data_IF_080985967240
#
_entry.id   IF_080985967240
#
_cell.length_a   1.000
_cell.length_b   1.000
_cell.length_c   1.000
_cell.angle_alpha   90.00
_cell.angle_beta   90.00
_cell.angle_gamma   90.00
#
_symmetry.space_group_name_H-M   'P 1'
#
loop_
_entity.id
_entity.type
_entity.pdbx_description
1 polymer ?
#
# COMPACT_ATOMS: atom_id res chain seq x y z
N UNK A 1 1.18 2.31 8.81
CA UNK A 1 1.23 1.27 7.97
C UNK A 1 2.46 0.90 8.91
N UNK A 2 2.94 -0.43 8.98
CA UNK A 2 4.02 -0.57 9.93
C UNK A 2 5.22 -0.76 8.67
N UNK A 3 6.86 -0.45 8.90
CA UNK A 3 7.58 -0.47 8.10
C UNK A 3 8.76 -1.71 8.78
N UNK A 4 9.19 -2.86 7.99
CA UNK A 4 9.62 -4.12 8.72
C UNK A 4 10.96 -3.82 8.68
N UNK A 5 11.75 -3.04 7.73
CA UNK A 5 13.12 -2.76 7.80
C UNK A 5 13.25 -1.43 8.59
N UNK A 6 12.36 -0.79 9.48
CA UNK A 6 12.42 0.44 10.49
C UNK A 6 11.82 0.18 11.61
N UNK A 7 12.21 -0.61 12.38
CA UNK A 7 12.16 -0.85 14.14
C UNK A 7 11.11 0.56 14.63
N UNK A 8 9.23 0.73 15.08
CA UNK A 8 8.69 1.56 15.48
C UNK A 8 8.42 2.63 14.57
N UNK A 9 8.78 2.54 13.21
CA UNK A 9 8.39 3.31 12.31
C UNK A 9 6.97 3.03 11.45
N UNK A 10 6.03 4.18 11.34
CA UNK A 10 4.70 3.71 10.73
C UNK A 10 4.93 4.63 9.40
N UNK A 11 4.10 4.29 8.55
CA UNK A 11 3.52 5.51 7.52
C UNK A 11 2.04 5.83 8.32
N UNK A 12 2.14 7.18 8.33
CA UNK A 12 1.41 7.43 8.40
C UNK A 12 0.57 7.88 7.18
N UNK A 13 0.53 8.74 6.51
CA UNK A 13 -0.05 9.16 4.64
C UNK A 13 1.25 8.53 4.21
N UNK A 14 0.87 8.08 2.99
CA UNK A 14 1.13 7.81 1.71
C UNK A 14 1.84 8.38 0.66
N UNK A 15 0.85 9.81 0.31
CA UNK A 15 0.70 10.76 0.00
C UNK A 15 0.10 12.10 -0.34
N UNK A 16 0.96 12.78 0.36
CA UNK A 16 2.22 13.46 0.67
C UNK A 16 2.36 12.00 1.69
N UNK A 17 4.12 11.82 1.97
CA UNK A 17 4.70 10.55 2.62
C UNK A 17 5.02 11.18 4.44
N UNK A 18 4.25 10.48 4.80
CA UNK A 18 4.78 11.20 6.54
C UNK A 18 5.29 9.70 7.34
N UNK A 19 6.05 9.59 7.87
CA UNK A 19 6.55 8.25 8.98
C UNK A 19 6.85 8.82 10.05
N UNK A 20 6.13 8.23 11.12
CA UNK A 20 5.95 8.62 12.48
C UNK A 20 7.04 7.33 12.77
N UNK A 21 7.72 7.74 14.02
CA UNK A 21 8.70 6.70 14.75
C UNK A 21 7.58 6.93 16.37
N UNK A 22 7.65 5.88 16.53
CA UNK A 22 6.50 5.61 17.95
C UNK A 22 7.65 5.32 19.34
N UNK A 23 7.67 5.31 20.26
CA UNK A 23 7.79 5.29 21.69
C UNK A 23 6.88 4.59 22.24
N UNK A 24 6.62 3.02 22.46
CA UNK A 24 5.54 2.80 23.61
C UNK A 24 5.47 2.79 25.23
N UNK A 25 7.12 3.19 25.35
CA UNK A 25 7.55 3.11 27.08
C UNK A 25 6.86 4.57 26.76
N UNK A 26 7.42 5.68 26.40
CA UNK A 26 7.05 7.14 26.73
C UNK A 26 5.68 7.68 26.46
N UNK A 27 5.26 6.90 25.38
CA UNK A 27 4.10 6.68 25.01
C UNK A 27 3.89 8.43 23.77
N UNK A 28 5.14 8.41 23.66
CA UNK A 28 4.93 9.58 22.40
C UNK A 28 5.24 9.26 20.60
N UNK A 29 5.41 10.03 20.23
CA UNK A 29 5.08 9.93 18.57
C UNK A 29 6.23 11.08 18.32
N UNK A 30 6.74 11.11 17.21
CA UNK A 30 7.50 11.91 16.18
C UNK A 30 7.63 11.80 14.70
N UNK A 31 7.05 13.08 13.90
CA UNK A 31 7.10 12.60 12.53
C UNK A 31 8.61 12.80 12.10
N UNK A 32 9.64 11.59 12.00
CA UNK A 32 10.77 11.68 11.41
C UNK A 32 11.58 11.90 10.18
N UNK A 33 9.92 11.46 8.78
CA UNK A 33 10.78 11.93 7.72
C UNK A 33 9.62 12.00 7.17
N UNK A 34 9.44 13.58 6.30
CA UNK A 34 7.94 14.04 5.58
C UNK A 34 8.51 14.25 3.80
N UNK A 35 8.26 13.83 2.69
CA UNK A 35 8.05 14.16 1.51
C UNK A 35 6.88 14.34 0.90
N UNK A 36 6.97 15.26 -0.08
CA UNK A 36 6.05 16.03 -0.55
C UNK A 36 5.96 15.12 -2.20
N UNK A 37 4.88 14.67 -2.63
CA UNK A 37 4.57 13.93 -4.01
C UNK A 37 3.62 15.24 -4.86
N UNK A 38 3.36 14.71 -5.97
CA UNK A 38 2.62 15.38 -6.95
C UNK A 38 1.65 14.01 -7.63
N UNK A 39 1.41 12.89 -6.12
CA UNK A 39 0.60 11.93 -7.38
C UNK A 39 -0.73 12.01 -7.10
N UNK A 40 -1.36 12.41 -8.90
CA UNK A 40 -2.54 12.45 -8.42
C UNK A 40 -3.25 11.36 -8.61
N UNK A 41 -3.53 10.79 -7.28
CA UNK A 41 -4.64 9.67 -7.45
C UNK A 41 -6.35 10.07 -6.86
N UNK A 42 -7.21 9.50 -7.69
CA UNK A 42 -8.60 10.30 -7.18
C UNK A 42 -8.67 10.05 -5.78
N UNK A 43 -8.31 9.44 -5.02
CA UNK A 43 -9.17 9.11 -3.36
C UNK A 43 -7.33 9.12 -2.67
N UNK A 44 -7.51 9.56 -1.36
CA UNK A 44 -6.48 9.34 -0.43
C UNK A 44 -6.12 8.20 -0.13
N UNK A 45 -4.70 7.57 -0.39
CA UNK A 45 -4.59 6.33 -0.27
C UNK A 45 -3.49 6.36 1.43
N UNK A 46 -4.72 5.71 2.24
CA UNK A 46 -4.99 5.41 3.21
C UNK A 46 -3.65 3.99 3.83
N UNK A 47 -4.68 3.20 4.84
CA UNK A 47 -3.59 2.27 5.17
C UNK A 47 -3.45 0.80 4.62
N UNK A 48 -3.55 -0.10 4.63
CA UNK A 48 -3.45 -1.25 3.88
C UNK A 48 -2.08 -2.81 4.50
N UNK A 49 -1.24 -2.80 3.86
CA UNK A 49 -0.57 -4.21 4.61
C UNK A 49 0.77 -3.17 5.15
N UNK A 50 1.41 -3.98 5.88
CA UNK A 50 3.11 -3.61 6.16
C UNK A 50 3.55 -3.35 4.93
N UNK A 51 4.85 -2.23 4.65
CA UNK A 51 5.92 -2.17 3.68
C UNK A 51 6.84 -3.04 4.09
N UNK A 52 7.10 -3.47 2.59
CA UNK A 52 8.14 -4.97 2.80
C UNK A 52 9.62 -4.26 2.10
N UNK A 53 10.84 -4.56 2.53
CA UNK A 53 11.74 -4.28 1.65
C UNK A 53 11.74 -4.74 0.40
N UNK A 54 11.87 -4.49 -0.89
CA UNK A 54 12.16 -4.73 -2.40
C UNK A 54 13.41 -4.67 -2.77
N UNK A 55 13.34 -4.89 -4.33
CA UNK A 55 14.66 -5.17 -4.74
C UNK A 55 15.25 -3.46 -5.20
N UNK A 56 16.59 -3.83 -5.22
CA UNK A 56 17.71 -2.61 -5.12
C UNK A 56 17.49 -1.38 -4.07
N UNK A 57 16.91 -2.51 -2.80
CA UNK A 57 16.82 -1.21 -1.86
C UNK A 57 15.21 -0.63 -1.35
N UNK A 58 14.88 -0.49 -2.47
CA UNK A 58 13.53 -0.17 -2.77
C UNK A 58 12.29 -0.80 -1.46
N UNK A 59 11.24 -0.45 -1.51
CA UNK A 59 10.40 -0.54 0.08
C UNK A 59 9.08 -0.78 -1.02
N UNK A 60 8.18 -1.72 -1.05
CA UNK A 60 6.43 -1.90 -1.22
C UNK A 60 5.42 -1.95 -0.46
N UNK A 61 4.49 -1.54 -0.68
CA UNK A 61 3.36 -2.31 -0.07
C UNK A 61 2.21 -1.71 -1.22
N UNK A 62 1.00 -2.91 -0.49
CA UNK A 62 -0.20 -2.25 -1.06
C UNK A 62 -0.96 -1.53 0.06
N UNK A 63 -1.76 -0.50 -0.35
CA UNK A 63 -2.52 0.87 0.57
C UNK A 63 -4.00 0.23 -0.26
N UNK A 64 -4.89 0.86 0.61
CA UNK A 64 -6.23 0.95 -0.27
C UNK A 64 -6.96 2.27 0.08
N UNK A 65 -7.82 2.78 -0.62
CA UNK A 65 -8.04 3.53 -0.79
C UNK A 65 -9.81 3.56 -1.30
N UNK A 66 -10.67 4.33 -0.61
CA UNK A 66 -12.02 4.41 -0.24
C UNK A 66 -12.87 5.94 -1.17
N UNK A 67 -14.20 5.13 -2.06
CA UNK A 67 -14.48 5.63 -2.54
C UNK A 67 -16.27 5.51 -1.65
N UNK A 68 -16.48 6.38 -1.04
CA UNK A 68 -17.86 6.63 -0.09
C UNK A 68 -18.96 7.25 -1.03
N UNK A 69 -20.24 6.80 -0.90
CA UNK A 69 -21.36 6.85 -1.31
C UNK A 69 -22.67 6.62 -0.31
N UNK A 70 -23.98 6.87 -0.93
CA UNK A 70 -25.09 6.46 0.02
C UNK A 70 -26.11 5.58 -0.99
N UNK A 71 -25.81 4.18 -0.57
CA UNK A 71 -27.26 3.52 -1.49
C UNK A 71 -28.53 4.23 -0.97
N UNK A 72 -29.19 3.28 -2.10
CA UNK A 72 -30.78 3.87 -2.09
C UNK A 72 -31.38 3.88 -1.10
N UNK A 73 -31.04 3.26 -0.13
CA UNK A 73 -31.91 3.25 1.29
C UNK A 73 -30.95 4.59 1.84
N UNK A 74 -29.97 5.29 1.65
CA UNK A 74 -29.76 6.78 2.52
C UNK A 74 -28.55 6.00 3.60
N UNK A 75 -28.18 4.51 3.34
CA UNK A 75 -27.15 3.90 3.85
C UNK A 75 -25.84 4.19 3.32
N UNK A 76 -24.99 4.35 4.33
CA UNK A 76 -23.46 4.46 3.96
C UNK A 76 -22.95 2.96 3.53
N UNK A 77 -22.51 3.48 2.18
CA UNK A 77 -21.74 1.86 1.80
C UNK A 77 -20.55 2.71 0.59
N UNK A 78 -19.59 1.76 0.04
CA UNK A 78 -18.21 1.83 0.06
C UNK A 78 -17.80 0.82 -0.91
N UNK A 79 -16.55 1.76 -1.96
CA UNK A 79 -15.97 0.73 -2.61
C UNK A 79 -14.40 1.05 -2.31
N UNK A 80 -13.61 0.19 -1.88
CA UNK A 80 -12.35 0.11 -1.73
C UNK A 80 -11.48 -0.56 -2.59
N UNK A 81 -10.66 -0.30 -3.15
CA UNK A 81 -9.91 0.12 -4.38
C UNK A 81 -8.14 -0.25 -3.60
N UNK A 82 -7.30 -0.90 -4.65
CA UNK A 82 -6.00 -0.89 -3.84
C UNK A 82 -5.15 -0.49 -4.55
N UNK A 83 -3.62 -0.35 -4.39
CA UNK A 83 -2.51 -0.09 -5.15
C UNK A 83 -1.38 -0.56 -4.63
N UNK A 84 -0.73 -0.53 -5.46
CA UNK A 84 1.00 -1.05 -4.76
C UNK A 84 1.61 0.90 -4.89
N UNK A 85 2.28 0.62 -3.90
CA UNK A 85 3.19 1.47 -3.83
C UNK A 85 4.61 1.27 -3.41
N UNK A 86 5.62 1.82 -4.66
CA UNK A 86 7.22 2.06 -4.41
C UNK A 86 7.51 2.71 -4.43
N UNK A 87 8.63 2.96 -3.22
CA UNK A 87 9.54 3.93 -2.90
C UNK A 87 11.49 3.13 -2.76
N UNK A 88 11.87 4.72 -3.25
CA UNK A 88 13.42 4.06 -2.92
C UNK A 88 13.68 4.14 -1.37
N UNK A 89 15.16 3.72 -1.79
CA UNK A 89 15.96 3.15 -0.19
C UNK A 89 15.59 5.22 0.74
N UNK A 90 15.53 5.96 0.24
CA UNK A 90 15.44 7.47 0.12
C UNK A 90 14.16 8.25 0.66
N UNK A 91 12.85 7.23 0.14
CA UNK A 91 11.58 7.21 0.49
C UNK A 91 11.50 8.45 -0.56
N UNK A 92 11.62 8.62 -1.82
CA UNK A 92 10.94 9.25 -3.04
C UNK A 92 9.93 7.73 -3.85
N UNK A 93 9.28 8.83 -4.40
CA UNK A 93 7.78 7.80 -4.38
C UNK A 93 8.53 7.34 -6.22
N UNK A 94 8.49 5.94 -6.39
CA UNK A 94 9.31 5.36 -7.33
C UNK A 94 8.07 5.31 -8.73
N UNK A 95 6.74 4.62 -7.73
CA UNK A 95 5.89 3.92 -8.86
C UNK A 95 4.50 4.05 -7.80
N UNK A 96 3.01 4.13 -8.38
CA UNK A 96 2.04 3.90 -8.17
C UNK A 96 1.25 2.76 -8.51
N UNK A 97 0.68 2.57 -8.49
CA UNK A 97 -0.20 1.49 -9.17
C UNK A 97 -1.62 2.00 -9.65
N UNK A 98 -2.24 1.68 -11.59
CA UNK A 98 -3.23 1.76 -11.11
C UNK A 98 -4.43 0.87 -9.78
N UNK A 99 -5.93 1.74 -10.00
CA UNK A 99 -6.22 0.79 -8.55
C UNK A 99 -6.92 -0.37 -9.27
N UNK A 100 -7.14 -1.43 -8.17
CA UNK A 100 -7.57 -2.62 -8.27
C UNK A 100 -8.31 -3.36 -7.38
N UNK A 101 -9.06 -4.60 -7.41
CA UNK A 101 -9.59 -5.52 -6.48
C UNK A 101 -9.26 -6.45 -7.05
N UNK A 102 -9.06 -7.48 -5.70
CA UNK A 102 -8.85 -8.67 -5.59
C UNK A 102 -9.76 -9.96 -6.29
N UNK A 103 -10.96 -9.26 -5.63
CA UNK A 103 -12.15 -10.36 -6.23
C UNK A 103 -13.55 -9.12 -6.62
N UNK A 104 -13.32 -8.43 -6.85
CA UNK A 104 -14.14 -7.32 -7.37
C UNK A 104 -15.19 -7.36 -6.51
N UNK A 105 -15.05 -7.59 -5.38
CA UNK A 105 -15.96 -6.88 -3.82
C UNK A 105 -15.76 -5.41 -3.85
N UNK A 106 -17.27 -4.65 -3.59
CA UNK A 106 -16.75 -3.55 -2.86
C UNK A 106 -16.38 -3.36 -1.90
N UNK A 107 -16.39 -4.17 -0.67
CA UNK A 107 -15.53 -4.04 0.28
C UNK A 107 -14.68 -5.43 0.41
N UNK A 108 -13.26 -4.85 0.16
CA UNK A 108 -12.15 -6.04 0.43
C UNK A 108 -10.85 -4.66 1.53
N UNK A 109 -9.84 -4.96 1.99
CA UNK A 109 -9.40 -4.50 3.05
C UNK A 109 -7.64 -5.47 2.76
N UNK A 110 -7.05 -4.96 2.64
CA UNK A 110 -5.14 -5.32 2.14
C UNK A 110 -4.94 -5.73 3.85
N UNK A 111 -4.56 -6.55 4.11
CA UNK A 111 -3.63 -6.71 5.93
C UNK A 111 -2.79 -6.69 5.85
N UNK A 112 -1.98 -7.58 5.25
CA UNK A 112 -0.72 -7.95 4.95
C UNK A 112 0.09 -8.48 3.68
N UNK A 113 1.36 -8.00 3.49
CA UNK A 113 2.26 -8.65 2.31
C UNK A 113 3.70 -9.03 2.62
N UNK A 114 3.88 -10.46 2.23
CA UNK A 114 4.93 -11.44 2.45
C UNK A 114 5.52 -11.33 1.22
N UNK A 115 6.84 -11.42 1.09
CA UNK A 115 7.92 -12.29 -0.02
C UNK A 115 8.21 -13.18 0.21
N UNK A 116 8.12 -14.14 -0.86
CA UNK A 116 8.74 -15.70 -0.58
C UNK A 116 9.09 -16.20 -1.64
N UNK A 117 9.86 -16.72 -2.24
CA UNK A 117 10.33 -17.67 -3.66
C UNK A 117 9.10 -16.97 -4.56
N UNK A 118 10.08 -15.61 -5.25
CA UNK A 118 9.23 -14.63 -6.10
C UNK A 118 8.14 -14.44 -6.01
N UNK A 119 7.22 -15.11 -4.91
CA UNK A 119 6.09 -14.45 -4.80
C UNK A 119 5.43 -13.53 -3.84
N UNK A 120 4.80 -12.95 -3.73
CA UNK A 120 3.65 -12.04 -2.54
C UNK A 120 2.75 -13.35 -2.41
N UNK A 121 2.60 -12.72 -0.95
CA UNK A 121 1.48 -13.29 -0.11
C UNK A 121 0.78 -12.43 0.08
N UNK A 122 -0.31 -12.03 -0.48
CA UNK A 122 -1.52 -10.88 -0.13
C UNK A 122 -2.45 -11.81 1.03
N UNK A 123 -2.47 -10.84 2.05
CA UNK A 123 -3.64 -11.39 3.20
C UNK A 123 -4.70 -10.59 2.87
N UNK A 124 -6.17 -10.67 3.01
CA UNK A 124 -7.01 -9.59 2.80
C UNK A 124 -8.67 -9.90 3.14
N UNK A 125 -8.98 -9.06 3.79
CA UNK A 125 -10.78 -9.30 4.13
C UNK A 125 -11.37 -8.64 2.84
N UNK A 126 -12.34 -9.78 2.61
CA UNK A 126 -13.59 -9.79 1.80
C UNK A 126 -14.64 -9.63 2.13
N UNK A 127 -15.50 -8.55 2.34
CA UNK A 127 -16.85 -7.95 2.51
C UNK A 127 -17.32 -8.01 4.28
N UNK A 128 -15.81 -7.74 4.97
CA UNK A 128 -15.83 -7.80 6.06
C UNK A 128 -16.73 -9.01 6.88
N UNK A 129 -16.49 -10.09 6.33
CA UNK A 129 -17.14 -11.29 6.70
C UNK A 129 -16.00 -12.62 6.09
N UNK A 130 -15.05 -12.81 5.31
CA UNK A 130 -13.91 -13.73 5.41
C UNK A 130 -12.65 -12.92 5.06
N UNK A 131 -11.79 -13.88 5.29
CA UNK A 131 -9.87 -13.45 4.89
C UNK A 131 -9.42 -14.41 4.37
N UNK A 132 -8.97 -14.25 3.00
CA UNK A 132 -8.37 -14.21 1.89
C UNK A 132 -6.77 -14.62 1.89
N UNK A 133 -5.92 -15.47 1.71
CA UNK A 133 -4.69 -15.14 1.22
C UNK A 133 -4.19 -15.36 -0.06
N UNK A 134 -4.02 -14.58 -1.15
CA UNK A 134 -3.40 -14.65 -2.79
C UNK A 134 -2.10 -14.60 -2.92
N UNK A 135 -1.59 -15.51 -3.34
CA UNK A 135 -0.52 -16.05 -3.99
C UNK A 135 -0.38 -15.27 -5.29
N UNK A 136 0.28 -14.19 -5.25
CA UNK A 136 0.95 -13.36 -7.12
C UNK A 136 2.52 -13.44 -7.09
N UNK A 137 2.61 -14.00 -8.06
CA UNK A 137 4.17 -14.28 -8.48
C UNK A 137 4.26 -12.92 -8.91
N UNK A 138 5.47 -12.20 -8.58
CA UNK A 138 6.15 -10.59 -8.84
C UNK A 138 6.85 -10.30 -10.02
N UNK A 139 6.82 -10.88 -11.22
CA UNK A 139 6.11 -10.32 -12.13
C UNK A 139 5.55 -10.24 -12.55
N UNK A 140 3.95 -10.44 -12.19
CA UNK A 140 2.47 -9.62 -12.60
C UNK A 140 2.76 -8.18 -12.14
N UNK A 141 3.98 -7.87 -11.55
CA UNK A 141 3.55 -6.18 -11.22
C UNK A 141 3.79 -5.74 -12.74
N UNK A 142 5.01 -6.35 -13.55
CA UNK A 142 4.91 -5.64 -15.00
C UNK A 142 3.85 -5.69 -15.97
N UNK A 143 2.66 -6.26 -15.65
CA UNK A 143 1.32 -6.28 -16.32
C UNK A 143 0.48 -5.16 -15.33
N UNK A 144 0.57 -4.37 -14.46
CA UNK A 144 -0.15 -3.37 -13.91
C UNK A 144 0.12 -1.90 -14.72
N UNK A 145 -0.86 -1.21 -14.64
CA UNK A 145 -0.79 0.11 -14.84
C UNK A 145 -0.21 0.66 -13.87
N UNK A 146 0.29 1.49 -13.86
CA UNK A 146 1.34 2.01 -12.96
C UNK A 146 1.37 3.90 -13.56
N UNK A 147 1.12 4.68 -12.28
CA UNK A 147 1.51 6.44 -12.35
C UNK A 147 2.72 6.54 -11.91
N UNK A 148 3.36 7.56 -12.32
CA UNK A 148 4.84 8.27 -11.48
C UNK A 148 5.60 7.30 -11.65
N UNK A 149 6.19 6.94 -12.67
CA UNK A 149 7.17 5.88 -12.99
C UNK A 149 8.47 6.22 -13.47
N UNK A 150 9.19 7.05 -12.00
CA UNK A 150 10.00 7.24 -12.51
C UNK A 150 11.06 6.60 -11.78
N UNK A 151 12.05 5.78 -12.78
CA UNK A 151 13.15 4.62 -11.86
C UNK A 151 12.95 3.17 -12.02
N UNK A 152 11.74 2.79 -11.78
CA UNK A 152 11.51 1.38 -11.77
C UNK A 152 11.45 0.90 -13.53
N UNK A 153 12.28 0.74 -14.05
CA UNK A 153 12.29 -0.18 -15.22
C UNK A 153 12.86 -1.69 -14.29
N UNK A 154 11.95 -2.84 -14.69
CA UNK A 154 12.00 -3.92 -14.58
C UNK A 154 13.62 -4.34 -15.16
N UNK A 155 14.71 -4.60 -14.88
CA UNK A 155 15.69 -4.86 -15.44
C UNK A 155 15.89 -6.65 -15.48
N UNK A 156 14.77 -6.83 -16.17
CA UNK A 156 14.64 -8.33 -15.79
C UNK A 156 15.48 -9.23 -14.42
N UNK A 157 15.35 -9.32 -13.77
CA UNK A 157 15.93 -10.11 -12.30
C UNK A 157 14.70 -10.90 -12.08
#
# INVERSE_FOLDING_TARGET
MPILDMPMHFIKWTNNLEIAKIDPVNKTSEIVITKEYNAEVPFELRGGSQVIPWKNGSRICVTHEVDFYHNPGQHKDAHYYHRFVIWDKDWNLEAVSEPFKFMAAKIEFACGLALKDDNFIITYGYQDNAAYALKMPTKLLDKLGWLNRRSWTNNGL
#
